data_IF_784861912465
#
_entry.id   IF_784861912465
#
_cell.length_a   1.000
_cell.length_b   1.000
_cell.length_c   1.000
_cell.angle_alpha   90.00
_cell.angle_beta   90.00
_cell.angle_gamma   90.00
#
_symmetry.space_group_name_H-M   'P 1'
#
loop_
_entity.id
_entity.type
_entity.pdbx_description
1 polymer ?
#
# COMPACT_ATOMS: atom_id res chain seq x y z
N UNK A 1 -12.89 -23.73 -20.17
CA UNK A 1 -11.74 -23.00 -20.90
C UNK A 1 -10.46 -22.28 -19.25
N UNK A 2 -9.63 -22.80 -19.41
CA UNK A 2 -8.78 -22.24 -18.17
C UNK A 2 -8.08 -20.87 -18.56
N UNK A 3 -7.34 -20.22 -17.21
CA UNK A 3 -7.44 -18.80 -17.11
C UNK A 3 -6.08 -18.78 -18.00
N UNK A 4 -4.84 -19.65 -18.51
CA UNK A 4 -4.54 -19.51 -19.77
C UNK A 4 -4.85 -19.60 -20.84
N UNK A 5 -5.91 -20.41 -21.10
CA UNK A 5 -6.57 -19.75 -22.56
C UNK A 5 -7.39 -19.35 -23.10
N UNK A 6 -7.94 -18.55 -21.44
CA UNK A 6 -8.55 -17.30 -21.42
C UNK A 6 -7.76 -15.97 -21.80
N UNK A 7 -6.40 -16.00 -21.20
CA UNK A 7 -5.30 -15.27 -21.57
C UNK A 7 -4.72 -14.89 -22.98
N UNK A 8 -4.48 -15.98 -23.50
CA UNK A 8 -4.04 -16.63 -24.42
C UNK A 8 -5.45 -16.14 -25.92
N UNK A 9 -5.94 -16.01 -25.53
CA UNK A 9 -6.97 -15.44 -26.57
C UNK A 9 -7.30 -14.22 -26.22
N UNK A 10 -7.15 -13.51 -24.99
CA UNK A 10 -7.57 -11.65 -25.40
C UNK A 10 -6.08 -11.63 -25.70
N UNK A 11 -4.66 -11.89 -25.63
CA UNK A 11 -3.29 -11.75 -26.30
C UNK A 11 -3.45 -11.48 -28.00
N UNK A 12 -3.99 -12.87 -28.04
CA UNK A 12 -3.92 -12.50 -29.72
C UNK A 12 -5.08 -12.62 -30.54
N UNK A 13 -6.13 -12.04 -29.54
CA UNK A 13 -7.18 -11.05 -30.34
C UNK A 13 -7.27 -9.27 -30.22
N UNK A 14 -6.26 -9.26 -29.28
CA UNK A 14 -6.39 -7.83 -28.42
C UNK A 14 -5.00 -6.79 -28.00
N UNK A 15 -4.17 -7.61 -28.26
CA UNK A 15 -2.77 -7.29 -28.23
C UNK A 15 -2.82 -6.82 -26.64
N UNK A 16 -3.78 -7.31 -25.20
CA UNK A 16 -3.61 -6.97 -24.10
C UNK A 16 -4.17 -7.94 -23.56
N UNK A 17 -3.30 -8.42 -22.21
CA UNK A 17 -3.99 -9.38 -20.98
C UNK A 17 -5.46 -9.00 -20.34
N UNK A 18 -6.77 -9.85 -20.75
CA UNK A 18 -7.77 -9.94 -20.30
C UNK A 18 -7.71 -8.73 -18.87
N UNK A 19 -8.98 -8.46 -18.53
CA UNK A 19 -9.08 -8.11 -17.23
C UNK A 19 -9.06 -9.04 -16.12
N UNK A 20 -8.52 -8.70 -15.02
CA UNK A 20 -8.64 -10.20 -13.95
C UNK A 20 -10.31 -10.33 -13.74
N UNK A 21 -11.08 -11.39 -13.44
CA UNK A 21 -11.99 -11.39 -13.24
C UNK A 21 -12.01 -11.11 -11.36
N UNK A 22 -13.12 -10.29 -11.74
CA UNK A 22 -13.84 -9.61 -10.75
C UNK A 22 -14.88 -10.35 -9.68
N UNK A 23 -14.74 -11.67 -9.14
CA UNK A 23 -15.20 -11.85 -8.20
C UNK A 23 -14.82 -11.56 -6.93
N UNK A 24 -16.02 -11.21 -6.41
CA UNK A 24 -16.11 -10.40 -5.23
C UNK A 24 -15.93 -10.69 -3.90
N UNK A 25 -14.78 -12.16 -4.22
CA UNK A 25 -13.99 -12.92 -3.23
C UNK A 25 -12.10 -12.72 -3.78
N UNK A 26 -12.29 -12.53 -4.94
CA UNK A 26 -10.54 -12.61 -5.00
C UNK A 26 -10.31 -11.03 -4.41
N UNK A 27 -9.20 -11.14 -3.65
CA UNK A 27 -8.24 -10.50 -2.50
C UNK A 27 -8.87 -10.15 -1.21
N UNK A 28 -9.90 -11.11 -1.01
CA UNK A 28 -10.36 -11.20 0.57
C UNK A 28 -9.23 -12.00 1.66
N UNK A 29 -8.56 -12.73 0.82
CA UNK A 29 -7.69 -13.66 1.10
C UNK A 29 -6.53 -13.86 0.62
N UNK A 30 -5.05 -14.61 1.60
CA UNK A 30 -3.96 -14.89 0.66
C UNK A 30 -3.22 -16.09 1.14
N UNK A 31 -2.54 -17.12 0.24
CA UNK A 31 -2.83 -18.55 0.43
C UNK A 31 -1.34 -17.85 1.88
N UNK A 32 -1.55 -19.02 2.54
CA UNK A 32 -0.59 -19.66 3.45
C UNK A 32 1.03 -19.11 2.88
N UNK A 33 1.08 -19.54 2.03
CA UNK A 33 2.60 -19.58 1.19
C UNK A 33 2.91 -18.09 1.10
N UNK A 34 2.02 -16.96 0.87
CA UNK A 34 2.47 -15.78 0.84
C UNK A 34 2.44 -15.36 1.84
N UNK A 35 2.12 -15.61 3.33
CA UNK A 35 2.07 -15.22 4.71
C UNK A 35 3.41 -15.46 4.51
N UNK A 36 3.84 -16.66 4.87
CA UNK A 36 5.45 -17.23 4.85
C UNK A 36 6.57 -16.20 4.01
N UNK A 37 6.14 -16.37 2.72
CA UNK A 37 7.17 -15.38 1.59
C UNK A 37 7.27 -14.18 2.11
N UNK A 38 5.87 -13.18 2.64
CA UNK A 38 6.27 -12.18 3.09
C UNK A 38 7.33 -12.01 4.63
N UNK A 39 6.92 -12.95 5.44
CA UNK A 39 7.94 -13.13 6.52
C UNK A 39 9.08 -13.17 6.35
N UNK A 40 9.20 -13.77 5.36
CA UNK A 40 10.88 -14.28 5.23
C UNK A 40 11.63 -13.10 4.42
N UNK A 41 11.31 -11.86 4.10
CA UNK A 41 11.50 -10.39 3.70
C UNK A 41 12.24 -10.17 4.77
N UNK A 42 13.27 -9.74 4.83
CA UNK A 42 14.17 -9.22 6.03
C UNK A 42 15.07 -7.63 5.49
N UNK A 43 14.75 -7.01 6.48
CA UNK A 43 15.52 -5.56 6.51
C UNK A 43 14.68 -4.77 5.22
N UNK A 44 13.83 -5.53 4.74
CA UNK A 44 12.81 -4.25 3.81
C UNK A 44 10.88 -5.15 4.30
N UNK A 45 10.56 -3.73 4.29
CA UNK A 45 8.82 -3.64 4.23
C UNK A 45 8.51 -4.24 3.12
N UNK A 46 7.73 -5.46 3.39
CA UNK A 46 7.37 -6.11 2.51
C UNK A 46 5.57 -6.26 3.35
N UNK A 47 5.04 -6.41 2.06
CA UNK A 47 3.43 -6.74 2.60
C UNK A 47 2.49 -7.21 1.16
N UNK A 48 1.13 -7.72 1.32
CA UNK A 48 0.40 -7.96 0.14
C UNK A 48 -0.72 -7.21 0.64
N UNK A 49 -1.84 -6.62 -0.21
CA UNK A 49 -2.64 -5.73 -0.37
C UNK A 49 -3.75 -6.70 -1.29
N UNK A 50 -5.12 -5.83 -1.43
CA UNK A 50 -5.82 -6.32 -2.21
C UNK A 50 -6.57 -4.87 -3.13
N UNK A 51 -7.13 -4.98 -4.06
CA UNK A 51 -7.70 -3.88 -4.90
C UNK A 51 -7.98 -2.65 -4.61
N UNK A 52 -8.47 -3.02 -2.95
CA UNK A 52 -8.98 -1.89 -2.06
C UNK A 52 -7.77 -1.34 -1.32
N UNK A 53 -6.56 -1.95 -1.59
CA UNK A 53 -5.26 -1.61 -0.42
C UNK A 53 -5.53 -2.03 1.25
N UNK A 54 -6.37 -2.79 1.27
CA UNK A 54 -6.67 -3.54 2.53
C UNK A 54 -5.47 -4.74 2.65
N UNK A 55 -4.74 -4.01 3.74
CA UNK A 55 -3.26 -4.81 4.06
C UNK A 55 -3.77 -6.56 4.20
N UNK A 56 -3.65 -7.44 3.65
CA UNK A 56 -3.69 -8.90 3.77
C UNK A 56 -2.41 -10.11 4.41
N UNK A 57 -1.53 -9.52 4.19
CA UNK A 57 0.01 -10.13 4.87
C UNK A 57 1.15 -9.01 4.93
N UNK A 58 1.79 -8.83 5.78
CA UNK A 58 2.47 -7.59 6.68
C UNK A 58 3.97 -8.63 6.70
N UNK A 59 5.07 -7.92 6.68
CA UNK A 59 6.55 -8.35 8.35
C UNK A 59 6.86 -7.69 8.62
N UNK A 60 7.78 -8.01 9.58
CA UNK A 60 7.62 -6.91 10.78
C UNK A 60 8.13 -5.66 10.84
N UNK A 61 8.59 -5.43 9.66
CA UNK A 61 9.44 -4.23 8.80
C UNK A 61 8.45 -3.13 8.50
N UNK A 62 7.38 -3.20 7.52
CA UNK A 62 6.19 -3.01 6.95
C UNK A 62 5.00 -2.73 8.56
N UNK A 63 5.21 -3.32 9.30
CA UNK A 63 4.77 -2.92 10.36
C UNK A 63 5.08 -1.90 11.45
N UNK A 64 6.63 -1.56 11.44
CA UNK A 64 7.59 -0.68 11.66
C UNK A 64 7.02 0.77 11.10
N UNK A 65 7.14 0.49 10.08
CA UNK A 65 6.97 1.57 8.88
C UNK A 65 5.27 2.06 8.86
N UNK A 66 4.44 1.17 9.06
CA UNK A 66 3.26 1.56 8.85
C UNK A 66 2.90 1.08 10.60
N UNK A 67 2.67 1.88 11.22
CA UNK A 67 1.61 1.78 12.59
C UNK A 67 0.85 1.43 12.89
N UNK A 68 -0.23 1.83 11.67
CA UNK A 68 -1.69 1.18 11.81
C UNK A 68 -1.94 -0.03 11.30
N UNK A 69 -0.80 -0.84 10.85
CA UNK A 69 -0.64 -2.43 10.63
C UNK A 69 -0.60 -2.94 12.07
N UNK A 70 -0.34 -2.21 13.40
CA UNK A 70 -0.37 -2.76 14.63
C UNK A 70 -1.40 -3.60 15.07
N UNK A 71 -1.29 -4.90 15.65
CA UNK A 71 -2.23 -5.60 16.45
C UNK A 71 -3.04 -6.62 14.95
N UNK A 72 -3.63 -7.26 15.96
CA UNK A 72 -4.86 -7.92 15.00
C UNK A 72 -6.17 -7.21 15.09
N UNK A 73 -6.35 -6.25 14.52
CA UNK A 73 -7.20 -5.05 14.03
C UNK A 73 -8.23 -5.88 12.71
N UNK A 74 -9.04 -5.69 12.69
CA UNK A 74 -10.47 -6.14 10.91
C UNK A 74 -9.51 -5.15 10.47
N UNK A 75 -9.33 -6.04 9.22
CA UNK A 75 -8.96 -5.43 8.28
C UNK A 75 -9.34 -4.70 7.04
N UNK A 76 -10.45 -4.02 7.42
CA UNK A 76 -10.93 -2.93 6.72
C UNK A 76 -11.96 -1.89 8.19
N UNK A 77 -11.82 -0.76 8.38
CA UNK A 77 -10.66 0.56 7.85
C UNK A 77 -9.85 0.36 8.24
N UNK A 78 -8.95 -0.04 9.28
CA UNK A 78 -8.14 0.37 9.84
C UNK A 78 -6.35 -0.06 9.49
N UNK A 79 -6.84 -1.36 9.17
CA UNK A 79 -5.45 -1.95 7.66
C UNK A 79 -5.66 -1.44 6.38
N UNK A 80 -6.08 -0.44 6.09
CA UNK A 80 -6.49 0.01 4.73
C UNK A 80 -5.17 1.08 4.36
N UNK A 81 -4.34 0.89 3.14
CA UNK A 81 -3.24 1.78 3.38
C UNK A 81 -3.35 3.22 2.65
N UNK A 82 -4.55 2.62 1.71
CA UNK A 82 -5.10 4.32 1.18
C UNK A 82 -5.70 5.09 1.40
N UNK A 83 -6.88 4.52 2.89
CA UNK A 83 -7.35 5.27 3.56
C UNK A 83 -6.49 6.25 4.60
N UNK A 84 -5.66 5.26 5.29
CA UNK A 84 -4.19 5.85 6.29
C UNK A 84 -3.64 6.82 5.44
N UNK A 85 -3.42 6.96 4.48
CA UNK A 85 -2.46 7.62 3.52
C UNK A 85 -3.34 9.35 3.09
N UNK A 86 -4.62 8.99 2.70
CA UNK A 86 -5.64 10.24 2.44
C UNK A 86 -6.31 10.82 3.45
N UNK A 87 -6.28 10.13 4.82
CA UNK A 87 -7.52 10.30 5.42
C UNK A 87 -7.45 10.47 7.29
N UNK A 88 -5.89 10.10 7.45
CA UNK A 88 -5.50 9.90 8.83
C UNK A 88 -4.32 11.04 9.10
N UNK A 89 -4.86 11.84 9.96
CA UNK A 89 -3.72 13.11 10.57
C UNK A 89 -2.46 12.76 10.74
N UNK A 90 -1.95 11.86 11.45
CA UNK A 90 -0.61 11.78 11.38
C UNK A 90 0.01 11.40 10.49
N UNK A 91 -1.00 10.86 9.05
CA UNK A 91 0.06 10.24 8.03
C UNK A 91 0.25 11.64 7.34
N UNK A 92 -0.11 12.30 7.55
CA UNK A 92 -0.43 13.75 6.65
C UNK A 92 0.68 14.58 7.16
N UNK A 93 0.59 14.25 8.87
CA UNK A 93 1.61 15.73 9.31
C UNK A 93 2.89 14.56 9.70
N UNK A 94 3.19 13.88 10.02
CA UNK A 94 4.07 12.97 10.71
C UNK A 94 4.45 12.39 9.38
N UNK A 95 4.24 11.54 8.64
CA UNK A 95 5.06 10.35 8.07
C UNK A 95 5.20 10.53 6.32
N UNK A 96 4.46 11.43 5.73
CA UNK A 96 4.41 11.62 4.34
C UNK A 96 4.77 12.73 4.21
N UNK A 97 5.79 13.48 3.56
CA UNK A 97 6.61 14.31 3.29
C UNK A 97 5.94 15.40 1.94
N UNK A 98 6.07 16.18 2.07
CA UNK A 98 4.85 17.14 1.48
C UNK A 98 3.69 16.07 0.68
N UNK A 99 3.01 16.34 1.81
CA UNK A 99 1.38 15.30 1.38
C UNK A 99 0.93 15.48 0.60
N UNK A 100 0.31 17.03 0.22
CA UNK A 100 -0.36 16.93 -0.85
C UNK A 100 0.16 16.92 -2.22
N UNK A 101 1.02 17.23 -2.57
CA UNK A 101 1.62 17.08 -4.18
C UNK A 101 2.27 15.44 -4.32
N UNK A 102 2.99 14.90 -3.50
CA UNK A 102 3.92 13.64 -3.48
C UNK A 102 2.64 12.18 -3.09
N UNK A 103 1.66 12.67 -2.64
CA UNK A 103 0.79 11.51 -1.90
C UNK A 103 -0.63 11.36 -2.25
N UNK A 104 -1.35 12.74 -1.75
CA UNK A 104 -2.45 12.60 -2.02
C UNK A 104 -2.89 12.82 -3.07
N UNK A 105 -2.61 14.01 -4.04
CA UNK A 105 -2.81 14.07 -5.52
C UNK A 105 -2.93 12.50 -6.41
N UNK A 106 -1.66 12.25 -6.24
CA UNK A 106 -1.81 11.00 -6.84
C UNK A 106 -2.18 9.71 -6.68
N UNK A 107 -2.64 9.29 -4.84
CA UNK A 107 -3.38 8.68 -4.29
C UNK A 107 -4.80 8.99 -4.94
N UNK A 108 -5.43 10.11 -4.78
CA UNK A 108 -6.81 10.23 -5.29
C UNK A 108 -6.92 10.05 -6.80
N UNK A 109 -5.79 10.10 -7.41
CA UNK A 109 -6.31 10.01 -8.67
C UNK A 109 -6.06 8.19 -9.16
N UNK A 110 -5.07 7.33 -8.30
CA UNK A 110 -5.51 5.99 -7.98
C UNK A 110 -6.84 5.47 -7.73
N UNK A 111 -7.14 5.95 -7.05
CA UNK A 111 -8.34 5.94 -6.09
C UNK A 111 -9.93 5.79 -7.17
N UNK A 112 -9.44 7.03 -7.58
CA UNK A 112 -10.70 6.52 -8.51
C UNK A 112 -10.74 5.75 -9.77
N UNK A 113 -9.76 5.89 -10.04
CA UNK A 113 -9.63 4.51 -11.47
C UNK A 113 -9.77 3.24 -10.39
N UNK A 114 -9.58 2.82 -9.39
CA UNK A 114 -10.03 1.92 -9.11
C UNK A 114 -11.44 1.87 -8.76
N UNK A 115 -11.92 2.75 -8.09
CA UNK A 115 -13.32 2.85 -7.83
C UNK A 115 -14.10 2.58 -9.47
N UNK A 116 -13.72 3.40 -10.61
CA UNK A 116 -14.33 3.08 -11.56
C UNK A 116 -14.16 1.59 -12.43
N UNK A 117 -12.84 0.75 -12.30
CA UNK A 117 -12.44 -0.38 -12.83
C UNK A 117 -13.43 -1.39 -11.58
N UNK A 118 -13.62 -1.29 -10.79
CA UNK A 118 -14.33 -2.26 -9.41
C UNK A 118 -15.84 -1.45 -8.70
N UNK A 119 -16.80 -1.00 -9.64
CA UNK A 119 -17.67 -0.83 -8.81
C UNK A 119 -18.43 -1.44 -7.93
N UNK A 120 -18.65 -2.99 -8.00
CA UNK A 120 -18.90 -3.40 -7.21
C UNK A 120 -18.33 -3.78 -5.82
N UNK A 121 -17.04 -3.30 -5.78
CA UNK A 121 -16.46 -3.33 -4.30
C UNK A 121 -16.87 -2.51 -3.21
N UNK A 122 -17.54 -3.18 -2.44
CA UNK A 122 -18.03 -2.14 -1.15
C UNK A 122 -16.99 -1.78 -0.48
N UNK A 123 -15.97 -2.20 -0.10
CA UNK A 123 -14.58 -1.56 0.46
C UNK A 123 -14.60 -0.11 -0.43
N UNK A 124 -14.13 -0.50 -1.66
CA UNK A 124 -13.83 1.20 -2.74
C UNK A 124 -14.80 1.86 -2.72
N UNK A 125 -15.96 1.43 -2.54
CA UNK A 125 -17.33 2.36 -2.27
C UNK A 125 -17.27 3.44 -1.40
N UNK A 126 -17.23 2.73 -0.44
CA UNK A 126 -16.91 3.37 1.49
C UNK A 126 -15.94 4.23 1.41
N UNK A 127 -14.35 3.86 1.05
CA UNK A 127 -13.63 4.87 1.20
C UNK A 127 -13.81 6.30 -0.26
N UNK A 128 -14.19 5.81 -1.57
CA UNK A 128 -14.82 6.93 -2.27
C UNK A 128 -15.54 7.92 -2.04
N UNK A 129 -16.40 7.37 -0.79
CA UNK A 129 -17.41 8.20 -0.33
C UNK A 129 -17.11 8.90 0.63
N UNK A 130 -16.25 8.58 1.79
CA UNK A 130 -15.35 8.64 3.08
C UNK A 130 -13.66 10.21 2.43
N UNK A 131 -13.56 9.47 1.23
CA UNK A 131 -12.02 10.35 0.52
C UNK A 131 -13.09 11.97 -0.04
N UNK A 132 -14.15 11.36 -0.74
CA UNK A 132 -15.17 12.86 -1.35
C UNK A 132 -15.33 13.55 -0.06
N UNK A 133 -16.21 13.38 1.33
CA UNK A 133 -16.87 13.75 2.21
C UNK A 133 -15.69 14.73 3.27
N UNK A 134 -14.64 14.43 3.17
CA UNK A 134 -13.86 14.72 3.33
C UNK A 134 -13.00 16.40 3.40
N UNK A 135 -12.87 17.40 4.57
CA UNK A 135 -12.71 18.70 3.74
C UNK A 135 -11.26 18.95 3.60
N UNK A 136 -10.62 18.13 3.54
CA UNK A 136 -9.15 18.58 3.50
C UNK A 136 -9.04 17.83 2.17
N UNK A 137 -9.03 16.47 2.11
CA UNK A 137 -8.38 15.59 0.72
C UNK A 137 -9.97 15.69 -0.45
N UNK A 138 -11.52 15.82 -0.03
CA UNK A 138 -12.04 16.15 -0.91
C UNK A 138 -11.81 16.62 -1.62
N UNK A 139 -11.84 18.53 -1.90
CA UNK A 139 -11.25 19.48 -3.01
C UNK A 139 -10.10 18.57 -3.52
N UNK A 140 -9.24 17.66 -3.58
CA UNK A 140 -8.15 17.24 -3.77
C UNK A 140 -8.69 15.81 -5.46
N UNK A 141 -9.51 15.09 -4.24
CA UNK A 141 -10.45 14.45 -4.94
C UNK A 141 -11.47 14.45 -5.91
N UNK A 142 -12.15 15.54 -5.93
CA UNK A 142 -12.74 16.20 -7.18
C UNK A 142 -11.90 17.24 -7.98
N UNK A 143 -10.59 17.10 -8.24
CA UNK A 143 -9.84 17.49 -8.94
C UNK A 143 -9.65 16.86 -10.03
N UNK A 144 -10.40 16.19 -11.01
CA UNK A 144 -10.95 15.23 -12.36
C UNK A 144 -9.47 15.62 -13.18
N UNK A 145 -8.13 16.54 -12.82
CA UNK A 145 -7.72 17.42 -13.71
C UNK A 145 -6.10 16.98 -13.61
N UNK A 146 -6.20 16.39 -12.67
CA UNK A 146 -5.19 15.03 -11.90
C UNK A 146 -5.25 13.74 -12.31
N UNK A 147 -4.39 13.32 -13.60
CA UNK A 147 -4.35 12.43 -13.72
C UNK A 147 -2.83 11.67 -13.87
N UNK A 148 -2.60 10.65 -12.81
CA UNK A 148 -1.62 9.98 -12.07
C UNK A 148 -1.13 8.62 -12.75
N UNK A 149 -0.05 8.49 -13.17
CA UNK A 149 -0.07 6.92 -13.95
C UNK A 149 1.41 6.40 -12.82
N UNK A 150 1.25 5.59 -11.65
CA UNK A 150 2.25 5.63 -10.88
C UNK A 150 3.29 4.57 -11.75
N UNK A 151 4.88 4.56 -12.07
CA UNK A 151 5.35 3.49 -13.05
C UNK A 151 5.97 2.78 -11.64
N UNK A 152 6.17 1.76 -11.78
CA UNK A 152 6.57 1.22 -10.76
C UNK A 152 8.51 1.59 -10.37
N UNK A 153 8.71 1.70 -9.29
CA UNK A 153 9.77 2.10 -9.09
C UNK A 153 9.42 3.89 -8.42
N UNK A 154 8.54 4.22 -8.67
CA UNK A 154 8.23 5.64 -7.93
C UNK A 154 8.65 5.69 -6.33
N UNK A 155 9.51 6.79 -6.46
CA UNK A 155 10.24 7.12 -5.43
C UNK A 155 9.39 8.35 -4.83
N UNK A 156 9.10 8.23 -3.02
CA UNK A 156 8.85 9.30 -2.66
C UNK A 156 9.34 9.66 -1.25
N UNK A 157 9.42 11.12 -1.17
CA UNK A 157 9.33 11.19 0.71
C UNK A 157 8.70 10.59 1.57
N UNK A 158 9.53 10.37 2.54
CA UNK A 158 8.96 9.68 3.94
C UNK A 158 9.66 9.63 5.21
N UNK A 159 8.88 9.65 6.33
CA UNK A 159 9.49 9.59 7.41
C UNK A 159 9.00 7.93 7.98
N UNK A 160 10.33 6.67 8.14
CA UNK A 160 9.76 6.28 8.79
C UNK A 160 9.24 5.86 10.19
N UNK A 161 8.42 5.35 10.21
CA UNK A 161 8.18 5.63 12.09
C UNK A 161 8.94 4.40 13.02
N UNK A 162 9.32 3.78 12.82
CA UNK A 162 10.49 2.57 13.43
C UNK A 162 11.40 2.46 12.55
N UNK A 163 12.51 3.01 12.09
CA UNK A 163 13.82 2.81 11.34
C UNK A 163 14.74 2.65 12.36
N UNK A 164 14.99 0.97 12.02
CA UNK A 164 16.37 0.89 13.05
C UNK A 164 17.61 0.94 11.82
N UNK A 165 18.33 1.88 12.07
CA UNK A 165 19.63 1.92 11.46
C UNK A 165 20.61 0.36 10.83
N UNK A 166 20.77 -0.58 9.89
CA UNK A 166 21.80 -1.33 9.86
C UNK A 166 22.72 -1.39 10.47
N UNK A 167 23.30 -0.22 10.41
CA UNK A 167 24.68 0.39 11.10
C UNK A 167 24.56 0.47 12.56
N UNK A 168 23.65 0.30 13.50
CA UNK A 168 23.90 0.76 14.48
C UNK A 168 24.39 -0.43 15.52
N UNK A 169 25.69 -0.19 16.43
CA UNK A 169 26.52 -1.22 16.79
C UNK A 169 25.34 -1.75 18.14
N UNK A 170 25.68 -3.06 18.32
CA UNK A 170 25.12 -3.36 19.52
C UNK A 170 25.90 -2.78 20.95
N UNK A 171 25.11 -1.32 20.79
CA UNK A 171 25.91 -1.20 22.46
C UNK A 171 24.81 -1.42 23.60
N UNK A 172 25.84 -2.49 23.94
CA UNK A 172 24.81 -3.57 25.08
C UNK A 172 24.11 -2.93 26.17
N UNK A 173 23.97 -1.31 26.41
CA UNK A 173 24.43 -0.60 27.91
C UNK A 173 22.74 -0.03 28.01
N UNK A 174 21.56 -0.17 27.25
CA UNK A 174 20.82 0.74 27.65
C UNK A 174 19.79 0.01 27.27
N UNK A 175 19.75 -1.06 28.17
CA UNK A 175 17.96 -1.78 28.18
C UNK A 175 17.55 -1.09 29.06
N UNK A 176 17.47 0.05 29.94
CA UNK A 176 16.22 0.35 30.81
C UNK A 176 16.04 1.99 30.29
N UNK A 177 15.66 2.45 29.09
CA UNK A 177 14.69 3.82 28.88
C UNK A 177 13.57 3.82 27.69
N UNK A 178 12.89 3.90 27.55
CA UNK A 178 12.13 4.05 25.97
C UNK A 178 12.65 4.48 25.16
N UNK A 179 12.69 3.76 24.07
CA UNK A 179 13.24 3.58 23.12
C UNK A 179 12.20 4.23 21.95
N UNK A 180 12.78 5.83 22.42
CA UNK A 180 12.09 6.89 21.44
C UNK A 180 12.62 6.07 20.17
N UNK A 181 12.10 5.49 19.36
CA UNK A 181 12.10 5.06 18.23
C UNK A 181 11.84 6.67 17.03
N UNK A 182 13.21 6.94 16.30
CA UNK A 182 13.33 8.19 15.75
C UNK A 182 12.89 8.28 14.60
N UNK A 183 11.97 8.67 14.47
CA UNK A 183 11.24 8.98 12.68
C UNK A 183 12.18 9.39 11.70
N UNK A 184 12.61 8.49 11.21
CA UNK A 184 13.94 8.24 10.37
C UNK A 184 13.47 8.92 8.88
N UNK A 185 13.81 10.67 8.29
CA UNK A 185 13.77 10.93 7.15
C UNK A 185 14.36 10.11 6.00
N UNK A 186 13.53 9.75 4.97
CA UNK A 186 14.54 9.75 3.77
C UNK A 186 13.40 9.22 2.68
N UNK A 187 13.93 8.25 1.63
CA UNK A 187 12.76 8.11 0.34
C UNK A 187 12.06 6.66 0.41
N UNK A 188 11.31 6.67 -0.28
CA UNK A 188 10.77 5.07 -0.17
C UNK A 188 10.30 4.63 -1.31
N UNK A 189 11.08 3.82 -2.29
CA UNK A 189 10.59 3.11 -3.33
C UNK A 189 9.77 2.13 -3.27
N UNK A 190 8.79 1.96 -4.06
CA UNK A 190 7.67 1.22 -4.20
C UNK A 190 7.70 0.51 -5.63
N UNK A 191 8.28 -1.39 -5.13
CA UNK A 191 8.15 -2.38 -6.26
C UNK A 191 6.78 -3.28 -5.93
N UNK A 192 6.31 -3.37 -7.46
CA UNK A 192 4.93 -4.38 -7.05
C UNK A 192 4.97 -4.98 -7.93
N UNK A 193 4.43 -6.21 -7.27
CA UNK A 193 4.68 -7.50 -8.48
C UNK A 193 2.98 -8.07 -7.87
N UNK A 194 2.15 -8.45 -9.14
CA UNK A 194 0.96 -9.37 -9.45
C UNK A 194 1.48 -11.17 -8.72
N UNK A 195 0.60 -11.74 -7.50
CA UNK A 195 0.63 -12.79 -7.55
C UNK A 195 0.37 -13.72 -8.47
N UNK A 196 0.88 -14.49 -8.78
CA UNK A 196 -0.17 -15.66 -10.03
C UNK A 196 -0.84 -16.18 -9.38
N UNK A 197 -1.90 -16.61 -9.65
CA UNK A 197 -2.97 -17.60 -8.76
C UNK A 197 -3.90 -17.03 -7.50
N UNK A 198 -3.49 -14.96 -7.56
CA UNK A 198 -4.24 -14.64 -6.53
C UNK A 198 -4.81 -13.06 -7.02
N UNK A 199 -5.10 -13.23 -8.57
CA UNK A 199 -5.91 -11.70 -8.93
C UNK A 199 -6.42 -11.57 -8.09
N UNK A 200 -6.28 -9.64 -8.33
CA UNK A 200 -6.88 -8.71 -7.25
C UNK A 200 -5.73 -8.03 -6.30
N UNK A 201 -4.84 -9.29 -5.63
CA UNK A 201 -3.98 -9.09 -4.96
C UNK A 201 -2.44 -8.42 -5.44
N UNK A 202 -1.94 -7.82 -4.85
CA UNK A 202 -0.44 -7.02 -5.02
C UNK A 202 0.40 -7.80 -3.76
N UNK A 203 1.62 -7.72 -4.22
CA UNK A 203 2.58 -8.13 -3.32
C UNK A 203 3.36 -6.43 -3.34
N UNK A 204 4.21 -6.02 -2.45
CA UNK A 204 4.82 -4.87 -2.50
C UNK A 204 5.70 -4.75 -1.89
N UNK A 205 7.36 -4.83 -2.30
CA UNK A 205 8.34 -4.90 -1.68
C UNK A 205 8.89 -2.99 -1.51
N UNK A 206 8.42 -2.43 -0.47
CA UNK A 206 9.52 -1.13 -0.13
C UNK A 206 10.63 -1.14 -0.13
N UNK A 207 11.44 0.23 -0.74
CA UNK A 207 12.85 -0.13 -0.43
C UNK A 207 12.83 1.44 0.30
N UNK A 208 13.08 1.02 1.40
CA UNK A 208 13.55 2.68 2.52
C UNK A 208 15.49 3.15 2.00
N UNK A 209 15.89 4.41 1.97
CA UNK A 209 16.76 4.89 1.57
C UNK A 209 16.74 6.27 2.74
N UNK A 210 17.35 5.78 3.91
CA UNK A 210 17.36 7.22 4.64
C UNK A 210 17.84 8.48 4.17
N UNK A 211 17.87 9.50 4.19
CA UNK A 211 18.61 10.90 4.45
C UNK A 211 19.13 11.13 5.76
N UNK A 212 20.81 10.97 5.36
CA UNK A 212 21.62 11.66 5.90
C UNK A 212 21.65 12.24 6.62
#
# INVERSE_FOLDING_TARGET
MDEHERTALYVYALGYEPPLPTDSYSGTSVAPEWHQAVSNVVGQPCYVNDVAWNVLAANDEAIRMFPQLRGQLPAFPEKNLMRWMLLHEDAREHHLVDWEKQWAKPAAAQLRTAVAAHPDNEDLQLLDKEVSEDPVVGPIYRDHSIAHTHPDGDTRPMRHAGYASPQGGTDHRDRCCERHTRSQLGSVTMCAAQPLGSPGTRLCLLVFEPKN
#
